data_IF_403462758728
#
_entry.id   IF_403462758728
#
_cell.length_a   1.000
_cell.length_b   1.000
_cell.length_c   1.000
_cell.angle_alpha   90.00
_cell.angle_beta   90.00
_cell.angle_gamma   90.00
#
_symmetry.space_group_name_H-M   'P 1'
#
loop_
_entity.id
_entity.type
_entity.pdbx_description
1 polymer ?
#
# COMPACT_ATOMS: atom_id res chain seq x y z
N UNK A 1 -62.23 4.38 -7.68
CA UNK A 1 -60.96 3.88 -6.82
C UNK A 1 -60.83 2.20 -7.15
N UNK A 2 -59.56 1.92 -7.69
CA UNK A 2 -59.63 0.62 -7.94
C UNK A 2 -58.55 -0.22 -6.56
N UNK A 3 -58.71 -1.30 -6.07
CA UNK A 3 -58.46 -2.48 -4.79
C UNK A 3 -56.68 -2.04 -5.22
N UNK A 4 -56.31 -1.91 -6.70
CA UNK A 4 -54.58 -2.12 -6.40
C UNK A 4 -54.25 -0.48 -6.10
N UNK A 5 -54.80 0.39 -6.21
CA UNK A 5 -54.16 1.43 -6.09
C UNK A 5 -54.50 2.00 -4.02
N UNK A 6 -54.79 1.36 -3.48
CA UNK A 6 -55.69 1.63 -2.37
C UNK A 6 -54.58 0.72 -1.26
N UNK A 7 -53.82 0.23 -1.72
CA UNK A 7 -53.19 -1.09 -1.21
C UNK A 7 -51.38 0.26 -0.91
N UNK A 8 -51.27 1.06 -2.43
CA UNK A 8 -50.09 1.90 -1.95
C UNK A 8 -50.34 3.11 -1.23
N UNK A 9 -51.83 3.57 -1.44
CA UNK A 9 -52.13 4.51 -0.42
C UNK A 9 -52.16 4.44 1.35
N UNK A 10 -53.02 2.59 1.30
CA UNK A 10 -52.54 2.56 2.89
C UNK A 10 -50.64 2.21 3.23
N UNK A 11 -50.03 1.98 2.45
CA UNK A 11 -48.56 2.00 2.97
C UNK A 11 -48.32 3.55 3.35
N UNK A 12 -48.34 4.55 2.21
CA UNK A 12 -48.18 6.60 2.42
C UNK A 12 -48.95 6.69 3.71
N UNK A 13 -50.02 5.71 4.09
CA UNK A 13 -50.99 6.20 5.07
C UNK A 13 -49.82 5.72 6.26
N UNK A 14 -49.70 4.71 6.60
CA UNK A 14 -48.67 4.32 7.92
C UNK A 14 -47.47 5.09 7.75
N UNK A 15 -47.12 5.48 6.94
CA UNK A 15 -45.89 6.45 6.97
C UNK A 15 -45.82 7.81 7.29
N UNK A 16 -46.84 8.43 7.13
CA UNK A 16 -47.20 9.56 7.34
C UNK A 16 -47.14 10.37 5.92
N UNK A 17 -46.91 9.77 4.66
CA UNK A 17 -46.81 10.09 3.02
C UNK A 17 -47.90 10.86 2.78
N UNK A 18 -49.11 10.15 2.61
CA UNK A 18 -50.37 10.50 2.15
C UNK A 18 -51.39 11.85 2.96
N UNK A 19 -51.26 12.92 1.90
CA UNK A 19 -52.27 13.76 1.92
C UNK A 19 -53.62 13.94 2.25
N UNK A 20 -54.14 14.62 3.20
CA UNK A 20 -55.32 14.75 3.90
C UNK A 20 -56.56 14.55 3.16
N UNK A 21 -56.17 15.17 1.38
CA UNK A 21 -57.20 14.81 0.35
C UNK A 21 -57.53 13.41 -0.07
N UNK A 22 -56.07 12.65 0.24
CA UNK A 22 -55.97 11.27 -0.36
C UNK A 22 -56.34 10.47 0.95
N UNK A 23 -56.20 10.48 2.20
CA UNK A 23 -56.72 10.16 3.40
C UNK A 23 -58.29 9.55 2.87
N UNK A 24 -59.05 11.17 3.04
CA UNK A 24 -60.10 11.29 2.83
C UNK A 24 -61.44 10.04 1.65
N UNK A 25 -60.40 10.04 1.00
CA UNK A 25 -60.66 8.98 -0.53
C UNK A 25 -60.19 7.91 -0.19
N UNK A 26 -59.53 7.08 0.99
CA UNK A 26 -58.24 6.04 0.93
C UNK A 26 -59.85 5.40 1.90
N UNK A 27 -59.86 6.22 2.97
CA UNK A 27 -61.21 5.70 4.26
C UNK A 27 -62.86 5.68 3.11
N UNK A 28 -62.86 6.38 2.63
CA UNK A 28 -64.05 6.69 1.50
C UNK A 28 -63.98 4.85 0.83
N UNK A 29 -63.00 4.54 0.04
CA UNK A 29 -62.98 3.46 -0.46
C UNK A 29 -63.01 2.03 1.03
N UNK A 30 -62.14 2.22 1.89
CA UNK A 30 -62.54 1.15 2.76
C UNK A 30 -63.53 1.12 3.67
N UNK A 31 -64.37 2.15 3.58
CA UNK A 31 -66.28 1.62 3.62
C UNK A 31 -66.90 0.98 2.92
N UNK A 32 -66.29 0.95 1.53
CA UNK A 32 -66.68 0.36 0.27
C UNK A 32 -66.58 -1.36 -0.37
N UNK A 33 -65.86 -1.53 0.15
CA UNK A 33 -64.55 -2.42 -0.25
C UNK A 33 -64.09 -3.18 1.35
N UNK A 34 -64.94 -4.37 1.39
CA UNK A 34 -64.50 -5.65 2.57
C UNK A 34 -63.25 -6.02 2.36
N UNK A 35 -62.32 -6.68 1.08
CA UNK A 35 -61.43 -6.86 1.50
C UNK A 35 -60.39 -5.89 1.52
N UNK A 36 -59.95 -4.60 1.25
CA UNK A 36 -59.05 -3.54 1.58
C UNK A 36 -59.52 -3.65 3.15
N UNK A 37 -60.38 -3.18 3.55
CA UNK A 37 -60.77 -2.89 4.60
C UNK A 37 -60.20 -3.93 5.95
N UNK A 38 -60.18 -5.29 5.51
CA UNK A 38 -59.56 -6.12 6.35
C UNK A 38 -58.05 -6.35 5.76
N UNK A 39 -57.35 -5.91 4.80
CA UNK A 39 -55.93 -5.77 4.93
C UNK A 39 -55.52 -4.63 5.06
N UNK A 40 -55.99 -3.58 5.69
CA UNK A 40 -56.12 -2.64 6.39
C UNK A 40 -55.78 -2.79 7.66
N UNK A 41 -57.29 -3.59 8.44
CA UNK A 41 -56.85 -3.87 9.86
C UNK A 41 -55.87 -5.37 9.56
N UNK A 42 -55.46 -5.96 9.18
CA UNK A 42 -54.14 -6.21 9.44
C UNK A 42 -52.93 -5.90 9.71
N UNK A 43 -52.28 -4.79 8.72
CA UNK A 43 -51.35 -3.78 8.48
C UNK A 43 -51.51 -2.97 9.81
N UNK A 44 -52.77 -2.46 10.14
CA UNK A 44 -53.02 -1.83 11.69
C UNK A 44 -52.47 -2.61 12.55
N UNK A 45 -52.97 -4.24 12.64
CA UNK A 45 -52.25 -4.80 14.06
C UNK A 45 -50.91 -5.18 13.94
N UNK A 46 -49.87 -5.59 12.78
CA UNK A 46 -49.05 -5.23 12.86
C UNK A 46 -48.01 -4.07 13.18
N UNK A 47 -48.55 -2.65 12.91
CA UNK A 47 -47.80 -1.84 13.07
C UNK A 47 -48.35 -1.68 14.97
N UNK A 48 -49.45 -2.02 15.74
CA UNK A 48 -49.75 -1.59 16.50
C UNK A 48 -48.81 -2.94 17.69
N UNK A 49 -48.79 -3.93 17.32
CA UNK A 49 -47.65 -5.04 18.24
C UNK A 49 -45.79 -4.38 18.05
N UNK A 50 -45.55 -3.81 16.94
CA UNK A 50 -44.91 -3.45 16.47
C UNK A 50 -44.42 -1.98 17.87
N UNK A 51 -45.06 -1.29 18.00
CA UNK A 51 -45.03 -0.09 18.42
C UNK A 51 -45.14 -0.29 19.77
N UNK A 52 -46.03 -1.42 20.28
CA UNK A 52 -45.97 -2.40 21.65
C UNK A 52 -44.80 -2.84 22.34
N UNK A 53 -44.31 -3.08 21.45
CA UNK A 53 -42.79 -3.79 21.52
C UNK A 53 -41.62 -2.86 21.54
N UNK A 54 -42.12 -1.76 20.73
CA UNK A 54 -41.16 -0.30 21.26
C UNK A 54 -40.35 -0.41 22.55
N UNK A 55 -39.90 -0.92 22.99
CA UNK A 55 -39.50 -0.34 24.85
C UNK A 55 -38.53 0.58 24.96
N UNK A 56 -38.47 1.26 25.90
CA UNK A 56 -37.79 2.56 26.15
C UNK A 56 -36.37 2.71 25.32
N UNK A 57 -35.77 3.22 25.17
CA UNK A 57 -34.74 3.10 24.76
C UNK A 57 -33.20 2.81 25.93
N UNK A 58 -32.37 1.73 25.58
CA UNK A 58 -32.09 1.53 27.21
C UNK A 58 -31.05 3.25 26.92
N UNK A 59 -31.00 3.60 28.50
CA UNK A 59 -30.26 4.82 28.81
C UNK A 59 -29.31 5.28 28.22
N UNK A 60 -28.14 4.67 27.74
CA UNK A 60 -27.01 4.54 27.11
C UNK A 60 -26.57 3.64 25.96
N UNK A 61 -27.41 3.83 25.38
CA UNK A 61 -27.31 3.16 24.00
C UNK A 61 -26.67 3.94 23.16
N UNK A 62 -26.62 5.24 23.44
CA UNK A 62 -25.96 6.31 22.60
C UNK A 62 -24.50 6.24 23.01
N UNK A 63 -24.35 6.23 24.02
CA UNK A 63 -22.83 5.50 24.70
C UNK A 63 -22.28 4.71 24.39
N UNK A 64 -22.97 3.68 24.21
CA UNK A 64 -23.15 2.23 23.42
C UNK A 64 -22.39 2.31 22.29
N UNK A 65 -23.27 3.12 21.26
CA UNK A 65 -22.97 3.27 20.25
C UNK A 65 -21.54 3.95 19.44
N UNK A 66 -21.77 5.24 20.14
CA UNK A 66 -20.28 6.24 20.34
C UNK A 66 -18.96 5.43 20.57
N UNK A 67 -19.16 4.56 21.63
CA UNK A 67 -18.00 3.49 21.52
C UNK A 67 -17.76 2.71 20.70
N UNK A 68 -18.92 2.06 20.12
CA UNK A 68 -18.29 1.14 19.32
C UNK A 68 -17.74 1.66 18.34
N UNK A 69 -17.94 3.00 17.80
CA UNK A 69 -17.90 3.29 16.38
C UNK A 69 -16.41 3.81 16.72
N UNK A 70 -15.93 4.66 17.88
CA UNK A 70 -14.74 5.32 18.45
C UNK A 70 -13.72 3.93 18.40
N UNK A 71 -13.82 2.71 19.04
CA UNK A 71 -12.99 1.54 18.98
C UNK A 71 -12.60 0.98 17.96
N UNK A 72 -13.92 1.31 16.75
CA UNK A 72 -13.77 0.72 14.80
C UNK A 72 -12.77 1.65 14.46
N UNK A 73 -12.35 2.70 14.72
CA UNK A 73 -11.58 3.84 14.02
C UNK A 73 -10.15 3.52 14.51
N UNK A 74 -10.39 3.32 16.15
CA UNK A 74 -8.94 2.89 16.21
C UNK A 74 -8.11 1.46 16.55
N UNK A 75 -8.67 0.88 16.52
CA UNK A 75 -8.71 -0.89 15.54
C UNK A 75 -8.01 -0.81 14.25
N UNK A 76 -8.50 0.28 13.03
CA UNK A 76 -7.98 0.46 11.99
C UNK A 76 -6.51 0.54 11.83
N UNK A 77 -5.59 0.96 13.04
CA UNK A 77 -4.40 1.72 13.52
C UNK A 77 -3.53 0.93 14.44
N UNK A 78 -4.10 -0.33 15.45
CA UNK A 78 -3.95 -0.77 16.02
C UNK A 78 -3.72 -2.38 16.80
N UNK A 79 -3.19 -3.10 15.52
CA UNK A 79 -2.22 -4.39 15.91
C UNK A 79 -1.22 -4.55 14.67
N UNK A 80 -0.55 -4.02 14.36
CA UNK A 80 0.99 -4.08 14.34
C UNK A 80 1.93 -4.58 15.95
N UNK A 81 2.46 -5.63 16.13
CA UNK A 81 2.67 -5.93 17.05
C UNK A 81 4.38 -5.30 16.93
N UNK A 82 4.41 -4.37 16.52
CA UNK A 82 6.05 -3.31 16.52
C UNK A 82 6.62 -3.59 18.17
N UNK A 83 7.26 -4.52 18.51
CA UNK A 83 8.13 -4.72 19.54
C UNK A 83 9.06 -3.21 19.46
N UNK A 84 8.80 -2.47 20.01
CA UNK A 84 9.71 -1.20 19.69
C UNK A 84 11.09 -1.88 20.02
N UNK A 85 11.94 -1.70 19.16
CA UNK A 85 13.67 -1.70 19.68
C UNK A 85 13.94 -0.61 20.43
N UNK A 86 14.80 -0.57 21.27
CA UNK A 86 14.90 0.63 22.61
C UNK A 86 15.95 1.45 21.63
N UNK A 87 15.25 2.33 21.28
CA UNK A 87 16.03 3.22 20.51
C UNK A 87 17.64 3.75 20.47
N UNK A 88 18.40 3.38 21.23
CA UNK A 88 19.91 3.32 21.38
C UNK A 88 20.49 2.25 20.55
N UNK A 89 20.06 1.16 20.16
CA UNK A 89 20.10 0.47 19.82
C UNK A 89 20.12 0.66 17.96
N UNK A 90 18.82 1.47 17.56
CA UNK A 90 19.03 1.82 16.49
C UNK A 90 19.85 2.82 16.02
N UNK A 91 20.29 3.38 17.28
CA UNK A 91 21.79 4.51 16.78
C UNK A 91 22.71 4.29 16.62
N UNK A 92 23.05 3.21 17.94
CA UNK A 92 23.97 2.21 17.70
C UNK A 92 24.97 1.66 16.30
N UNK A 93 23.99 0.72 15.61
CA UNK A 93 24.22 0.30 14.42
C UNK A 93 24.29 1.28 13.21
N UNK A 94 23.49 2.55 13.61
CA UNK A 94 23.77 3.72 12.36
C UNK A 94 25.26 4.30 12.50
N UNK A 95 25.60 4.30 13.43
CA UNK A 95 27.23 4.63 14.14
C UNK A 95 28.03 3.81 13.25
N UNK A 96 27.72 2.29 14.00
CA UNK A 96 28.73 1.53 13.14
C UNK A 96 28.88 1.30 11.79
N UNK A 97 27.86 1.48 11.31
CA UNK A 97 27.70 1.53 9.44
C UNK A 97 27.94 2.32 8.68
N UNK A 98 27.93 3.53 9.52
CA UNK A 98 28.45 4.79 9.08
C UNK A 98 30.21 4.78 9.18
N UNK A 99 30.73 4.37 10.24
CA UNK A 99 31.85 3.84 10.08
C UNK A 99 32.55 2.91 9.26
N UNK A 100 32.14 1.74 9.05
CA UNK A 100 32.05 1.27 7.59
C UNK A 100 32.21 1.30 6.54
N UNK A 101 30.95 2.23 5.92
CA UNK A 101 30.95 2.94 4.87
C UNK A 101 32.08 3.81 4.84
N UNK A 102 32.69 4.63 5.70
CA UNK A 102 33.89 5.68 5.78
C UNK A 102 35.11 4.55 5.33
N UNK A 103 35.08 3.59 6.10
CA UNK A 103 36.49 2.30 5.72
C UNK A 103 36.52 2.15 4.38
N UNK A 104 35.15 1.66 3.48
CA UNK A 104 34.65 0.90 2.48
C UNK A 104 35.12 2.44 1.40
N UNK A 105 35.29 3.67 1.59
CA UNK A 105 35.40 4.42 0.69
C UNK A 105 37.11 4.80 0.99
N UNK A 106 37.51 4.85 2.14
CA UNK A 106 39.49 5.39 2.19
C UNK A 106 39.94 3.85 1.12
N UNK A 107 39.50 2.94 1.82
CA UNK A 107 39.98 1.36 1.00
C UNK A 107 39.90 1.42 -0.93
N UNK A 108 38.68 2.40 -1.17
CA UNK A 108 38.21 2.46 -2.44
C UNK A 108 39.08 3.26 -2.91
N UNK A 109 39.61 4.80 -2.28
CA UNK A 109 40.75 5.77 -2.70
C UNK A 109 42.08 5.06 -2.89
N UNK A 110 42.14 4.49 -1.93
CA UNK A 110 43.70 3.83 -1.70
C UNK A 110 44.31 3.07 -2.96
N UNK A 111 43.31 1.86 -3.18
CA UNK A 111 43.25 1.35 -4.09
C UNK A 111 43.46 2.05 -5.92
N UNK A 112 42.32 2.59 -5.78
CA UNK A 112 42.74 3.67 -6.82
C UNK A 112 43.73 3.85 -7.17
N UNK A 113 44.14 5.21 -5.88
CA UNK A 113 45.72 5.45 -6.34
C UNK A 113 46.64 4.71 -6.15
N UNK A 114 47.22 3.28 -5.68
CA UNK A 114 47.93 2.53 -6.08
C UNK A 114 47.04 1.76 -7.68
N UNK A 115 46.29 2.14 -7.97
CA UNK A 115 46.15 1.63 -9.61
C UNK A 115 46.42 2.88 -10.66
N UNK A 116 46.52 3.87 -10.10
CA UNK A 116 46.67 4.77 -11.19
C UNK A 116 48.37 5.12 -11.54
N UNK A 117 49.11 4.72 -10.18
CA UNK A 117 50.59 4.67 -9.95
C UNK A 117 51.36 3.17 -10.77
N UNK A 118 50.62 2.08 -10.59
CA UNK A 118 50.92 0.87 -11.24
C UNK A 118 50.88 1.20 -12.89
N UNK A 119 49.65 1.45 -13.41
CA UNK A 119 49.51 2.53 -14.64
C UNK A 119 50.73 2.95 -15.62
N UNK A 120 50.80 4.01 -14.83
CA UNK A 120 51.85 4.89 -15.30
C UNK A 120 53.39 4.28 -14.93
N UNK A 121 53.54 3.60 -14.38
CA UNK A 121 55.25 2.72 -14.46
C UNK A 121 55.52 1.27 -15.60
N UNK A 122 53.89 1.13 -15.58
CA UNK A 122 53.90 -0.12 -16.83
C UNK A 122 53.80 0.48 -17.83
N UNK A 123 53.43 2.17 -18.30
CA UNK A 123 53.24 2.47 -19.58
C UNK A 123 55.08 3.09 -19.72
N UNK A 124 55.90 3.34 -18.80
CA UNK A 124 56.97 3.31 -19.18
C UNK A 124 57.98 2.00 -19.30
N UNK A 125 57.62 1.28 -18.51
CA UNK A 125 58.53 -0.08 -19.14
C UNK A 125 57.77 -0.74 -20.42
N UNK A 126 56.58 -0.45 -20.80
CA UNK A 126 56.37 -1.02 -22.27
C UNK A 126 57.44 -0.18 -23.20
N UNK A 127 57.50 1.19 -23.18
CA UNK A 127 58.34 1.69 -23.82
C UNK A 127 59.42 1.74 -23.94
N UNK A 128 60.15 1.52 -22.57
CA UNK A 128 61.46 0.94 -22.84
C UNK A 128 62.07 -0.80 -23.57
N UNK A 129 60.67 -1.65 -23.42
CA UNK A 129 60.86 -2.37 -23.85
C UNK A 129 60.65 -2.72 -25.36
N UNK A 130 59.73 -1.78 -26.09
CA UNK A 130 59.81 -1.54 -27.60
C UNK A 130 61.07 -0.52 -28.08
N UNK A 131 62.15 0.07 -27.45
CA UNK A 131 62.77 0.68 -27.73
C UNK A 131 63.92 -0.23 -27.28
N UNK A 132 64.24 -1.09 -26.68
CA UNK A 132 65.05 -2.30 -26.61
C UNK A 132 65.05 -3.30 -27.79
N UNK A 133 63.73 -3.83 -28.62
CA UNK A 133 63.58 -4.52 -29.45
C UNK A 133 63.63 -3.49 -30.99
N UNK A 134 63.59 -2.37 -30.67
CA UNK A 134 64.19 -1.82 -31.85
C UNK A 134 65.94 -1.73 -31.92
N UNK A 135 66.11 -1.48 -30.91
CA UNK A 135 68.03 -1.52 -30.38
C UNK A 135 68.10 -3.11 -30.81
N UNK A 136 67.34 -3.92 -30.54
CA UNK A 136 67.96 -5.59 -31.01
C UNK A 136 68.01 -5.97 -32.65
N UNK A 137 66.77 -5.93 -32.79
CA UNK A 137 66.37 -5.44 -34.62
C UNK A 137 67.50 -4.94 -35.14
N UNK A 138 68.08 -3.38 -35.34
CA UNK A 138 68.96 -2.68 -36.05
C UNK A 138 70.50 -3.70 -35.70
N UNK A 139 70.69 -3.99 -34.52
CA UNK A 139 71.78 -5.08 -34.42
C UNK A 139 71.93 -5.81 -35.43
N UNK A 140 70.65 -6.61 -34.97
CA UNK A 140 70.82 -8.32 -35.86
C UNK A 140 70.66 -7.69 -37.53
N UNK A 141 70.08 -6.83 -38.26
CA UNK A 141 69.92 -5.82 -39.75
C UNK A 141 71.51 -5.71 -39.85
N UNK A 142 72.49 -4.78 -38.94
CA UNK A 142 73.99 -4.25 -39.03
C UNK A 142 74.82 -5.86 -38.49
N UNK A 143 74.14 -7.09 -38.55
CA UNK A 143 75.66 -8.17 -38.50
C UNK A 143 75.28 -8.98 -39.73
N UNK A 144 76.89 -9.34 -40.22
CA UNK A 144 77.13 -9.73 -41.56
C UNK A 144 76.72 -10.87 -41.76
N UNK A 145 76.49 -11.64 -42.80
CA UNK A 145 76.12 -13.27 -42.93
C UNK A 145 77.24 -13.99 -42.44
N UNK A 146 77.49 -14.24 -41.47
CA UNK A 146 78.22 -15.37 -41.24
C UNK A 146 77.41 -16.46 -42.04
N UNK A 147 78.73 -16.98 -42.97
CA UNK A 147 78.68 -18.13 -44.08
C UNK A 147 79.37 -19.73 -42.68
N UNK A 148 78.44 -20.11 -42.40
CA UNK A 148 79.42 -21.34 -41.66
C UNK A 148 79.49 -22.54 -42.80
N UNK A 149 80.83 -22.68 -42.69
CA UNK A 149 81.52 -24.00 -44.02
C UNK A 149 81.17 -25.35 -42.93
N UNK A 150 80.40 -25.73 -43.11
CA UNK A 150 80.13 -27.23 -42.90
C UNK A 150 81.01 -28.39 -43.44
N UNK A 151 82.42 -28.75 -42.52
CA UNK A 151 82.94 -29.75 -43.39
C UNK A 151 82.44 -31.31 -42.94
N UNK A 152 81.95 -31.76 -44.14
CA UNK A 152 81.74 -32.85 -44.07
C UNK A 152 83.06 -33.82 -44.40
#
# INVERSE_FOLDING_TARGET
MNCSNTDTMMHEYFDNELSKEEESFLFTHLAQCEDCKNNFKALNRVQYEFRKGESELPERLEQRIFNTIRTKERHAVTNSSKKRLPTYLIYGYGVIITMLFLFMVYQFYDLKNETLNYKENFEVTMVQIDLQQKQISALINEMPAVKVKTSV
#
